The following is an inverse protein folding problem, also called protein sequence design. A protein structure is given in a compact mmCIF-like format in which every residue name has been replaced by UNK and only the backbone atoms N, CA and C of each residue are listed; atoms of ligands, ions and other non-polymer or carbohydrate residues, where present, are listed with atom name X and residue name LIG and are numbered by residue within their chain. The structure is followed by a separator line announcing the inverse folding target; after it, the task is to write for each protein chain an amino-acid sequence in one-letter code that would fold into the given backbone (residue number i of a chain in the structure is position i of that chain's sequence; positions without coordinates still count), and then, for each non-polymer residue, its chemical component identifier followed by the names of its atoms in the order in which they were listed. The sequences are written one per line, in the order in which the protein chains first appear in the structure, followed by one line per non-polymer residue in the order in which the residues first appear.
data_IF_393999546613
#
_entry.id   IF_393999546613
#
_cell.length_a   1.000
_cell.length_b   1.000
_cell.length_c   1.000
_cell.angle_alpha   90.00
_cell.angle_beta   90.00
_cell.angle_gamma   90.00
#
_symmetry.space_group_name_H-M   'P 1'
#
loop_
_entity.id
_entity.type
_entity.pdbx_description
1 polymer ?
#
# COMPACT_ATOMS: atom_id res chain seq x y z
N UNK A 1 -16.54 12.47 6.52
CA UNK A 1 -15.29 12.98 7.26
C UNK A 1 -14.29 12.92 6.37
N UNK A 2 -13.41 14.03 5.43
CA UNK A 2 -12.18 14.21 5.16
C UNK A 2 -11.57 12.64 5.63
N UNK A 3 -10.95 12.09 5.04
CA UNK A 3 -9.37 12.41 4.35
C UNK A 3 -8.91 12.81 3.24
N UNK A 4 -9.77 13.02 1.70
CA UNK A 4 -11.12 13.44 1.90
C UNK A 4 -12.16 12.43 2.11
N UNK A 5 -11.91 11.13 2.64
CA UNK A 5 -12.84 10.29 3.36
C UNK A 5 -12.56 9.78 4.41
N UNK A 6 -13.31 9.19 5.28
CA UNK A 6 -13.10 8.42 6.36
C UNK A 6 -12.69 6.73 6.01
N UNK A 7 -12.61 6.62 4.90
CA UNK A 7 -12.09 5.05 4.86
C UNK A 7 -10.24 5.33 4.54
N UNK A 8 -9.80 6.52 4.09
CA UNK A 8 -8.85 6.95 4.49
C UNK A 8 -8.03 7.30 5.71
N UNK A 9 -8.68 7.48 6.64
CA UNK A 9 -8.04 7.83 7.84
C UNK A 9 -8.30 6.25 8.60
N UNK A 10 -9.33 5.60 7.91
CA UNK A 10 -9.16 4.27 8.62
C UNK A 10 -7.64 3.15 8.11
N UNK A 11 -7.61 3.65 6.95
CA UNK A 11 -6.35 2.56 6.21
C UNK A 11 -5.59 3.12 6.90
N UNK A 12 -5.06 4.03 6.95
CA UNK A 12 -3.86 4.90 8.24
C UNK A 12 -3.42 4.20 9.24
N UNK A 13 -5.08 4.20 9.91
CA UNK A 13 -4.55 3.89 11.57
C UNK A 13 -4.11 2.54 11.33
N UNK A 14 -4.86 1.28 10.21
CA UNK A 14 -5.03 0.26 10.24
C UNK A 14 -3.45 -0.27 10.25
N UNK A 15 -2.76 0.27 9.16
CA UNK A 15 -1.54 0.50 8.56
C UNK A 15 -0.37 0.85 9.88
N UNK A 16 -0.69 1.69 10.43
CA UNK A 16 -0.07 2.08 11.63
C UNK A 16 0.01 1.57 12.88
N UNK A 17 -0.94 0.37 13.05
CA UNK A 17 -1.73 -0.55 14.24
C UNK A 17 -0.55 -1.79 13.97
N UNK A 18 -0.42 -2.02 12.32
CA UNK A 18 0.03 -3.23 12.04
C UNK A 18 1.82 -3.36 12.03
N UNK A 19 2.15 -1.61 12.08
CA UNK A 19 3.72 -0.85 12.28
C UNK A 19 3.84 -0.88 13.73
N UNK A 20 2.81 -0.68 14.48
CA UNK A 20 2.73 -0.19 16.20
C UNK A 20 3.07 -2.02 16.33
N UNK A 21 2.40 -3.01 15.82
CA UNK A 21 3.13 -3.98 16.80
C UNK A 21 4.07 -4.85 16.59
N UNK A 22 4.68 -4.11 15.51
CA UNK A 22 6.59 -4.71 15.03
C UNK A 22 7.24 -4.07 16.15
N UNK A 23 6.83 -2.86 16.35
CA UNK A 23 7.52 -2.45 17.34
C UNK A 23 7.37 -2.48 18.93
N UNK A 24 7.50 -4.02 19.13
CA UNK A 24 8.36 -4.30 20.10
C UNK A 24 9.87 -3.51 20.33
N UNK A 25 10.65 -3.80 20.94
CA UNK A 25 11.40 -2.59 21.44
C UNK A 25 12.76 -3.27 20.50
N UNK A 26 13.14 -2.68 19.09
CA UNK A 26 14.06 -2.76 18.07
C UNK A 26 13.75 -2.95 17.15
N UNK A 27 13.14 -2.83 15.90
CA UNK A 27 13.01 -3.87 14.91
C UNK A 27 12.57 -2.11 13.98
N UNK A 28 13.51 -2.14 13.36
CA UNK A 28 13.42 -1.55 11.90
C UNK A 28 13.34 -2.39 11.06
N UNK A 29 12.03 -2.75 10.52
CA UNK A 29 11.71 -3.81 9.77
C UNK A 29 12.05 -3.73 8.32
N UNK A 30 13.45 -3.10 7.59
CA UNK A 30 13.02 -3.24 6.08
C UNK A 30 12.01 -4.30 5.51
N UNK A 31 11.00 -4.30 5.19
CA UNK A 31 9.85 -5.68 4.57
C UNK A 31 10.91 -6.25 3.12
N UNK A 32 11.75 -6.57 3.85
CA UNK A 32 13.08 -7.33 2.34
C UNK A 32 12.25 -7.53 1.20
N UNK A 33 10.94 -7.42 1.04
CA UNK A 33 9.92 -8.26 -0.51
C UNK A 33 8.63 -7.46 0.05
N UNK A 34 8.12 -6.10 0.62
CA UNK A 34 7.06 -5.46 0.87
C UNK A 34 7.17 -4.75 -0.31
N UNK A 35 6.29 -4.53 -0.85
CA UNK A 35 5.94 -3.72 -2.37
C UNK A 35 4.39 -3.37 -2.43
N UNK A 36 4.18 -1.76 -2.60
CA UNK A 36 2.63 -0.87 -2.73
C UNK A 36 2.66 -1.15 -4.60
N UNK A 37 1.86 -1.82 -4.97
CA UNK A 37 1.30 -1.73 -6.50
C UNK A 37 0.05 -1.01 -6.39
N UNK A 38 0.32 -0.11 -8.14
CA UNK A 38 -0.94 0.00 -8.32
C UNK A 38 -1.35 -0.62 -9.72
N UNK A 39 -2.60 -1.08 -9.70
CA UNK A 39 -2.82 -1.57 -10.88
C UNK A 39 -4.23 -1.04 -11.96
N UNK A 40 -4.63 -0.51 -13.01
CA UNK A 40 -5.89 0.39 -13.56
C UNK A 40 -7.06 -1.18 -13.36
N UNK A 41 -7.76 -0.98 -13.57
CA UNK A 41 -9.18 -1.33 -13.91
C UNK A 41 -9.77 -0.61 -14.72
N UNK A 42 -11.39 -1.50 -15.31
CA UNK A 42 -11.79 -1.15 -16.05
C UNK A 42 -13.17 0.39 -15.62
N UNK A 43 -12.69 0.55 -14.32
CA UNK A 43 -12.95 1.62 -13.75
C UNK A 43 -12.60 2.09 -12.38
N UNK A 44 -11.39 3.18 -13.14
CA UNK A 44 -10.77 3.56 -11.82
C UNK A 44 -9.24 2.60 -11.63
N UNK A 45 -9.10 2.31 -10.47
CA UNK A 45 -7.15 2.42 -10.15
C UNK A 45 -7.32 1.55 -8.67
N UNK A 46 -6.75 0.68 -8.70
CA UNK A 46 -6.39 -0.36 -7.70
C UNK A 46 -4.89 -0.28 -7.04
N UNK A 47 -4.81 0.42 -5.72
CA UNK A 47 -3.48 0.19 -4.81
C UNK A 47 -3.51 -1.13 -4.02
N UNK A 48 -2.28 -1.92 -3.87
CA UNK A 48 -2.15 -2.90 -3.41
C UNK A 48 -1.33 -2.96 -2.40
N UNK A 49 -1.09 -3.19 -1.08
CA UNK A 49 0.04 -3.14 -0.10
C UNK A 49 0.29 -4.62 0.30
N UNK A 50 1.98 -5.07 -0.47
CA UNK A 50 1.73 -6.56 -0.55
C UNK A 50 2.69 -6.52 0.76
N UNK A 51 2.76 -7.67 1.60
CA UNK A 51 3.82 -7.89 2.31
C UNK A 51 4.41 -9.86 2.33
N UNK A 52 4.98 -10.26 2.86
CA UNK A 52 4.74 -11.29 2.82
C UNK A 52 4.85 -12.02 4.50
N UNK A 53 3.98 -13.39 4.60
CA UNK A 53 3.85 -13.68 5.73
C UNK A 53 5.17 -14.00 6.66
N UNK A 54 4.44 -15.27 7.91
CA UNK A 54 6.11 -15.68 8.60
C UNK A 54 6.58 -16.54 7.72
N UNK A 55 6.00 -17.47 6.44
CA UNK A 55 6.51 -18.38 5.72
C UNK A 55 7.01 -17.73 4.37
N UNK A 56 7.53 -16.30 4.65
CA UNK A 56 7.63 -16.38 3.52
C UNK A 56 6.68 -15.90 2.07
N UNK A 57 5.60 -16.33 2.17
CA UNK A 57 4.30 -16.12 0.96
C UNK A 57 3.93 -15.13 1.14
N UNK A 58 3.89 -14.41 -0.64
CA UNK A 58 2.87 -13.07 -0.59
C UNK A 58 1.85 -13.05 -0.05
N UNK A 59 1.71 -11.70 1.25
CA UNK A 59 0.16 -11.67 1.63
C UNK A 59 0.15 -10.07 1.35
N UNK A 60 -1.15 -9.90 1.17
CA UNK A 60 -1.99 -8.80 0.67
C UNK A 60 -2.23 -8.21 1.83
N UNK A 61 -1.60 -6.81 2.61
CA UNK A 61 -2.19 -6.31 3.71
C UNK A 61 -3.00 -5.32 3.63
N UNK A 62 -3.37 -4.60 2.33
CA UNK A 62 -4.30 -3.65 1.91
C UNK A 62 -4.86 -3.24 0.87
N UNK A 63 -5.94 -3.50 0.81
CA UNK A 63 -5.96 -2.87 -0.65
C UNK A 63 -6.97 -1.19 -0.99
N UNK A 64 -6.81 -0.47 -1.42
CA UNK A 64 -7.53 0.70 -1.82
C UNK A 64 -8.17 0.91 -3.48
N UNK A 65 -9.45 1.56 -3.54
CA UNK A 65 -9.74 2.25 -5.27
C UNK A 65 -9.25 3.93 -4.93
N UNK A 66 -9.79 4.14 -6.30
CA UNK A 66 -9.13 5.17 -6.41
C UNK A 66 -10.19 5.86 -7.89
N UNK A 67 -10.74 6.94 -7.88
CA UNK A 67 -10.76 7.11 -9.61
C UNK A 67 -10.34 7.92 -9.90
N UNK A 68 -9.28 8.46 -9.75
CA UNK A 68 -8.20 9.43 -9.94
C UNK A 68 -6.99 8.70 -9.95
N UNK A 69 -6.03 8.36 -11.27
CA UNK A 69 -4.61 7.81 -11.17
C UNK A 69 -3.61 8.83 -10.65
N UNK A 70 -3.76 9.93 -10.27
CA UNK A 70 -2.81 11.09 -9.92
C UNK A 70 -3.31 11.03 -8.38
N UNK A 71 -4.05 10.84 -7.60
CA UNK A 71 -4.22 10.76 -6.37
C UNK A 71 -4.02 9.07 -6.06
N UNK A 72 -4.50 8.15 -6.61
CA UNK A 72 -3.78 6.62 -6.25
C UNK A 72 -2.30 7.01 -6.33
N UNK A 73 -1.85 7.12 -7.24
CA UNK A 73 -0.34 7.41 -7.22
C UNK A 73 0.79 7.76 -6.53
N UNK A 74 0.15 9.52 -6.16
CA UNK A 74 0.46 10.05 -4.52
C UNK A 74 0.08 9.13 -3.41
N UNK A 75 -0.83 8.64 -3.41
CA UNK A 75 -1.22 7.70 -2.30
C UNK A 75 0.08 6.27 -1.89
N UNK A 76 0.13 5.93 -2.91
CA UNK A 76 0.97 4.70 -3.37
C UNK A 76 2.49 5.12 -3.47
N UNK A 77 2.95 5.97 -3.33
CA UNK A 77 4.24 6.80 -3.12
C UNK A 77 4.85 6.81 -2.15
N UNK A 78 3.45 7.39 -1.01
CA UNK A 78 3.89 7.80 0.23
C UNK A 78 3.78 6.60 0.97
N UNK A 79 2.74 5.64 0.46
CA UNK A 79 3.08 4.61 1.71
C UNK A 79 4.48 3.66 1.33
N UNK A 80 4.69 3.16 0.29
CA UNK A 80 6.03 3.04 -0.10
C UNK A 80 7.04 3.31 0.17
N UNK A 81 7.18 4.88 0.93
CA UNK A 81 8.33 5.16 1.77
C UNK A 81 7.85 4.91 2.67
N UNK A 82 6.83 5.24 3.42
CA UNK A 82 6.40 5.28 4.85
C UNK A 82 6.67 3.64 5.37
N UNK A 83 6.83 2.85 4.53
CA UNK A 83 6.84 1.25 5.26
C UNK A 83 8.69 0.88 4.31
N UNK A 84 8.98 1.82 3.65
CA UNK A 84 10.04 1.44 2.97
C UNK A 84 10.31 -0.21 2.32
N UNK A 85 9.49 -0.37 1.44
CA UNK A 85 8.69 -0.71 0.12
C UNK A 85 8.96 -0.07 -1.25
N UNK A 86 8.81 -0.88 -2.17
CA UNK A 86 8.85 -0.56 -3.92
C UNK A 86 7.56 -0.57 -3.65
N UNK A 87 7.56 0.78 -4.11
CA UNK A 87 6.22 1.04 -5.64
C UNK A 87 6.13 0.96 -6.92
N UNK A 88 5.28 0.16 -7.33
CA UNK A 88 5.12 0.00 -8.37
C UNK A 88 4.12 -0.08 -8.98
N UNK A 89 3.89 1.10 -10.54
CA UNK A 89 3.16 1.46 -11.17
C UNK A 89 2.74 0.68 -12.21
N UNK A 90 1.73 -0.05 -12.51
CA UNK A 90 1.44 -1.28 -13.60
C UNK A 90 0.74 -0.90 -14.28
N UNK A 91 -0.02 0.87 -14.07
CA UNK A 91 -1.08 0.97 -15.26
C UNK A 91 -0.58 1.20 -16.04
N UNK A 92 1.12 1.61 -16.51
CA UNK A 92 1.57 1.43 -17.75
C UNK A 92 1.71 0.11 -18.42
N UNK A 93 1.53 -0.61 -18.24
CA UNK A 93 2.14 -2.35 -18.46
C UNK A 93 0.79 -3.20 -18.64
N UNK A 94 -0.53 -2.47 -19.23
CA UNK A 94 -1.53 -2.78 -19.66
C UNK A 94 -1.63 -2.43 -21.05
N UNK A 95 -0.50 -2.45 -21.74
CA UNK A 95 -0.55 -2.04 -23.41
C UNK A 95 0.46 -2.98 -23.94
N UNK A 96 0.41 -4.32 -24.40
CA UNK A 96 0.85 -5.23 -25.30
C UNK A 96 -0.44 -6.38 -25.52
#
# INVERSE_FOLDING_TARGET
MTERSPLVASFRREALEILARRNQPGVKVPVRNGRVVLERLAHGYRLDVLGLDQYGKPLRLATSHFDHLDHARAIGARMGRTMCVVFQDKTKSAGR
#
